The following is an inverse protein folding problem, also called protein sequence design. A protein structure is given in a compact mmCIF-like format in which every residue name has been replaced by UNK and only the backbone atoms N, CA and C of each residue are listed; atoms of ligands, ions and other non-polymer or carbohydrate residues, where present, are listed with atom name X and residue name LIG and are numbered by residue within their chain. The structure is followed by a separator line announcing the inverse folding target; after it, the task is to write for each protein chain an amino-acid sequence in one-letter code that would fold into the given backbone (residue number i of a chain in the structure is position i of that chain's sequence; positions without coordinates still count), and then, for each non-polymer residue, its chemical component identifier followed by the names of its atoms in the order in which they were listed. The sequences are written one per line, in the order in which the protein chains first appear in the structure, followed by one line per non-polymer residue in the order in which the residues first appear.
data_IF_814917947582
#
_entry.id   IF_814917947582
#
_cell.length_a   1.000
_cell.length_b   1.000
_cell.length_c   1.000
_cell.angle_alpha   90.00
_cell.angle_beta   90.00
_cell.angle_gamma   90.00
#
_symmetry.space_group_name_H-M   'P 1'
#
loop_
_entity.id
_entity.type
_entity.pdbx_description
1 polymer ?
#
# COMPACT_ATOMS: atom_id res chain seq x y z
N UNK A 1 -0.72 14.49 -13.11
CA UNK A 1 0.69 14.78 -13.14
C UNK A 1 1.49 15.52 -12.83
N UNK A 2 0.79 16.75 -12.93
CA UNK A 2 1.28 18.07 -11.99
C UNK A 2 2.00 17.82 -10.56
N UNK A 3 0.24 16.77 -9.81
CA UNK A 3 1.04 16.94 -8.44
C UNK A 3 1.85 15.69 -8.11
N UNK A 4 1.89 14.77 -9.18
CA UNK A 4 3.38 13.87 -8.59
C UNK A 4 4.14 14.62 -8.81
N UNK A 5 5.07 15.41 -10.33
CA UNK A 5 6.23 16.25 -10.09
C UNK A 5 6.34 17.00 -9.11
N UNK A 6 5.19 17.71 -8.29
CA UNK A 6 5.63 18.83 -7.32
C UNK A 6 5.63 17.96 -6.09
N UNK A 7 5.23 16.83 -5.86
CA UNK A 7 5.37 15.97 -4.56
C UNK A 7 7.02 15.18 -5.04
N UNK A 8 7.76 15.35 -6.10
CA UNK A 8 9.01 14.57 -5.91
C UNK A 8 10.06 15.88 -6.17
N UNK A 9 9.85 16.96 -6.28
CA UNK A 9 10.62 18.45 -6.77
C UNK A 9 10.23 18.57 -4.85
N UNK A 10 9.50 18.35 -4.34
CA UNK A 10 9.03 18.80 -2.53
C UNK A 10 9.86 17.86 -1.79
N UNK A 11 10.18 16.44 -2.31
CA UNK A 11 10.77 15.32 -1.49
C UNK A 11 12.62 15.83 -1.92
N UNK A 12 12.86 16.44 -2.93
CA UNK A 12 14.13 17.07 -3.13
C UNK A 12 14.73 17.60 -2.44
N UNK A 13 13.43 18.91 -2.81
CA UNK A 13 14.19 19.71 -1.87
C UNK A 13 13.84 19.83 -0.25
N UNK A 14 12.91 19.16 0.50
CA UNK A 14 13.33 18.62 1.70
C UNK A 14 14.62 17.97 2.07
N UNK A 15 15.23 17.00 1.27
CA UNK A 15 16.08 16.37 1.26
C UNK A 15 17.41 17.63 1.36
N UNK A 16 18.06 18.06 0.25
CA UNK A 16 18.43 19.02 0.31
C UNK A 16 18.93 20.10 1.58
N UNK A 17 17.48 20.64 1.72
CA UNK A 17 17.35 21.29 3.29
C UNK A 17 18.11 20.82 4.26
N UNK A 18 17.36 19.83 4.50
CA UNK A 18 17.93 18.97 5.72
C UNK A 18 19.29 18.61 5.73
N UNK A 19 19.94 18.50 5.16
CA UNK A 19 21.76 17.90 4.84
C UNK A 19 22.15 19.33 4.81
N UNK A 20 21.95 20.72 4.61
CA UNK A 20 22.35 21.75 4.33
C UNK A 20 22.05 22.30 5.58
N UNK A 21 21.14 22.49 6.54
CA UNK A 21 21.11 23.03 7.88
C UNK A 21 21.63 21.71 9.13
N UNK A 22 21.31 20.77 8.92
CA UNK A 22 22.29 19.90 10.14
C UNK A 22 22.69 18.31 9.26
N UNK A 23 23.57 17.93 9.35
CA UNK A 23 23.98 16.93 8.58
C UNK A 23 23.56 15.69 9.26
N UNK A 24 23.69 15.84 11.01
CA UNK A 24 23.34 14.57 11.21
C UNK A 24 21.62 14.07 11.55
N UNK A 25 20.86 15.35 11.35
CA UNK A 25 19.47 15.33 11.13
C UNK A 25 19.25 14.92 9.93
N UNK A 26 19.33 15.60 8.99
CA UNK A 26 19.32 15.25 7.87
C UNK A 26 19.69 13.65 7.31
N UNK A 27 20.76 13.62 7.90
CA UNK A 27 21.16 11.16 7.74
C UNK A 27 20.17 10.74 8.00
N UNK A 28 19.58 11.43 9.49
CA UNK A 28 18.92 10.49 10.29
C UNK A 28 17.20 10.73 9.15
N UNK A 29 16.82 11.37 9.02
CA UNK A 29 15.70 11.51 8.07
C UNK A 29 15.57 11.07 6.96
N UNK A 30 17.13 10.97 5.72
CA UNK A 30 17.14 10.16 4.93
C UNK A 30 17.15 8.68 5.21
N UNK A 31 17.97 8.34 5.95
CA UNK A 31 17.76 6.79 6.76
C UNK A 31 16.48 5.79 7.21
N UNK A 32 15.56 6.91 7.74
CA UNK A 32 14.37 6.63 8.02
C UNK A 32 13.49 6.51 6.91
N UNK A 33 13.42 7.33 5.55
CA UNK A 33 13.04 7.54 4.79
C UNK A 33 13.22 6.34 3.42
N UNK A 34 14.44 6.03 3.75
CA UNK A 34 14.88 4.67 2.67
C UNK A 34 14.26 3.63 3.89
N UNK A 35 14.21 3.30 4.67
CA UNK A 35 13.55 2.39 5.43
C UNK A 35 12.19 1.86 4.80
N UNK A 36 11.00 3.10 5.44
CA UNK A 36 10.38 2.97 5.09
C UNK A 36 9.36 2.71 3.53
N UNK A 37 10.41 3.79 2.46
CA UNK A 37 10.57 2.99 1.43
C UNK A 37 10.65 1.60 0.87
N UNK A 38 11.65 0.85 1.41
CA UNK A 38 11.66 -0.49 1.19
C UNK A 38 10.09 -1.49 2.04
N UNK A 39 9.80 -1.05 2.87
CA UNK A 39 8.84 -1.31 3.68
C UNK A 39 7.62 -1.10 2.96
N UNK A 40 7.38 0.08 2.40
CA UNK A 40 6.20 -0.01 1.31
C UNK A 40 6.20 -0.84 0.06
N UNK A 41 7.58 -1.32 -0.65
CA UNK A 41 8.01 -1.88 -1.59
C UNK A 41 7.48 -3.15 -1.44
N UNK A 42 7.98 -3.73 -0.23
CA UNK A 42 7.86 -5.17 0.40
C UNK A 42 6.26 -5.36 0.44
N UNK A 43 5.37 -4.50 1.28
CA UNK A 43 4.40 -4.98 1.31
C UNK A 43 3.54 -4.49 0.22
N UNK A 44 3.71 -3.70 -0.80
CA UNK A 44 3.08 -3.93 -1.77
C UNK A 44 3.36 -4.91 -2.58
N UNK A 45 4.41 -5.40 -2.88
CA UNK A 45 4.73 -6.70 -3.64
C UNK A 45 4.06 -8.02 -2.82
N UNK A 46 4.05 -8.09 -1.67
CA UNK A 46 3.22 -8.71 -1.09
C UNK A 46 1.77 -9.24 -1.45
N UNK A 47 1.02 -7.46 -1.43
CA UNK A 47 -0.10 -7.64 -1.62
C UNK A 47 -0.62 -7.77 -2.89
N UNK A 48 0.39 -7.28 -4.21
CA UNK A 48 0.09 -7.75 -5.36
C UNK A 48 0.13 -9.40 -5.57
N UNK A 49 0.99 -10.14 -5.08
CA UNK A 49 1.03 -11.26 -5.40
C UNK A 49 -0.51 -12.13 -4.64
N UNK A 50 -0.46 -11.24 -3.99
CA UNK A 50 -2.12 -12.17 -3.37
C UNK A 50 -3.14 -11.81 -3.79
N UNK A 51 -3.12 -10.53 -4.83
CA UNK A 51 -4.35 -10.27 -5.85
C UNK A 51 -4.66 -10.59 -6.73
N UNK A 52 -3.15 -11.11 -7.11
CA UNK A 52 -3.03 -11.75 -8.50
C UNK A 52 -3.41 -13.37 -8.59
N UNK A 53 -3.10 -13.98 -7.14
CA UNK A 53 -3.76 -15.23 -6.84
C UNK A 53 -4.89 -15.10 -6.96
N UNK A 54 -5.98 -14.05 -6.35
CA UNK A 54 -7.30 -14.07 -6.30
C UNK A 54 -7.52 -13.69 -7.57
N UNK A 55 -7.32 -13.21 -8.34
CA UNK A 55 -7.71 -12.97 -9.86
C UNK A 55 -7.85 -14.04 -10.61
N UNK A 56 -6.31 -14.91 -10.39
CA UNK A 56 -6.21 -15.76 -11.54
C UNK A 56 -7.27 -17.22 -10.75
N UNK A 57 -7.90 -17.60 -9.79
CA UNK A 57 -8.76 -18.04 -9.04
C UNK A 57 -10.22 -17.96 -9.26
N UNK A 58 -10.07 -16.74 -10.06
CA UNK A 58 -11.89 -16.16 -9.94
C UNK A 58 -12.31 -16.79 -11.19
N UNK A 59 -12.54 -17.39 -11.35
CA UNK A 59 -13.32 -18.61 -12.46
C UNK A 59 -14.60 -18.01 -12.97
N UNK A 60 -15.13 -17.21 -11.99
CA UNK A 60 -16.98 -16.59 -11.92
C UNK A 60 -17.47 -15.77 -13.60
N UNK A 61 -16.09 -15.48 -13.52
CA UNK A 61 -15.96 -13.73 -14.88
C UNK A 61 -16.07 -15.12 -16.42
N UNK A 62 -15.59 -16.07 -15.99
CA UNK A 62 -15.55 -17.49 -17.69
C UNK A 62 -16.85 -17.79 -17.36
N UNK A 63 -17.25 -18.55 -16.16
CA UNK A 63 -18.46 -19.28 -16.31
C UNK A 63 -19.56 -18.29 -16.17
N UNK A 64 -19.63 -17.10 -16.11
CA UNK A 64 -20.90 -15.86 -16.58
C UNK A 64 -20.80 -15.85 -18.09
N UNK A 65 -19.88 -15.80 -18.46
CA UNK A 65 -19.73 -15.71 -20.31
C UNK A 65 -20.48 -16.70 -21.07
N UNK A 66 -19.87 -18.11 -20.18
CA UNK A 66 -20.20 -19.22 -20.51
C UNK A 66 -21.66 -19.99 -20.70
N UNK A 67 -22.64 -18.89 -19.56
CA UNK A 67 -23.77 -18.91 -19.37
C UNK A 67 -24.53 -18.22 -19.77
N UNK A 68 -24.38 -17.15 -20.34
CA UNK A 68 -24.63 -16.15 -21.17
C UNK A 68 -24.76 -16.70 -22.86
N UNK A 69 -23.55 -17.20 -23.67
CA UNK A 69 -23.46 -17.77 -24.49
C UNK A 69 -24.44 -19.11 -25.23
N UNK A 70 -24.55 -19.84 -23.65
CA UNK A 70 -25.47 -21.37 -23.78
C UNK A 70 -26.95 -20.98 -23.14
N UNK A 71 -27.42 -19.71 -23.16
CA UNK A 71 -28.45 -19.51 -22.28
C UNK A 71 -29.87 -20.15 -22.99
N UNK A 72 -29.71 -19.93 -24.44
CA UNK A 72 -30.89 -21.03 -25.06
C UNK A 72 -31.20 -22.21 -24.87
N UNK A 73 -29.55 -22.89 -25.22
CA UNK A 73 -29.49 -24.38 -24.57
C UNK A 73 -29.54 -24.93 -23.07
N UNK A 74 -29.27 -24.10 -22.28
CA UNK A 74 -30.03 -23.83 -20.92
C UNK A 74 -31.49 -24.48 -20.13
N UNK A 75 -31.80 -23.24 -21.18
CA UNK A 75 -33.34 -23.40 -21.51
C UNK A 75 -34.08 -24.28 -21.62
N UNK A 76 -33.59 -24.39 -22.98
CA UNK A 76 -34.22 -25.97 -24.00
C UNK A 76 -33.59 -27.43 -22.68
N UNK A 77 -33.03 -27.48 -22.21
CA UNK A 77 -32.32 -28.53 -21.23
C UNK A 77 -33.14 -28.47 -19.60
N UNK A 78 -33.65 -27.22 -19.74
CA UNK A 78 -34.17 -26.75 -18.58
C UNK A 78 -33.78 -26.75 -16.80
N UNK A 79 -32.67 -26.67 -17.38
CA UNK A 79 -31.36 -26.84 -16.31
C UNK A 79 -30.27 -25.77 -15.28
N UNK A 80 -31.91 -24.29 -15.85
CA UNK A 80 -31.49 -22.97 -15.25
C UNK A 80 -31.06 -22.70 -13.70
N UNK A 81 -31.74 -23.65 -13.06
CA UNK A 81 -31.11 -23.62 -11.49
C UNK A 81 -29.89 -24.46 -11.31
N UNK A 82 -29.09 -25.50 -11.80
CA UNK A 82 -28.01 -25.99 -11.59
C UNK A 82 -26.89 -25.07 -11.91
N UNK A 83 -27.08 -24.25 -13.22
CA UNK A 83 -26.10 -23.34 -13.71
C UNK A 83 -26.01 -22.08 -12.96
N UNK A 84 -27.22 -21.61 -11.97
CA UNK A 84 -27.50 -20.60 -11.19
C UNK A 84 -26.92 -21.22 -9.80
N UNK A 85 -26.73 -22.40 -9.19
CA UNK A 85 -26.15 -23.14 -8.61
C UNK A 85 -24.45 -23.09 -8.40
N UNK A 86 -24.32 -23.32 -9.33
CA UNK A 86 -22.93 -23.60 -9.81
C UNK A 86 -21.97 -22.05 -9.82
N UNK A 87 -23.11 -20.77 -10.27
CA UNK A 87 -22.44 -19.82 -10.27
C UNK A 87 -22.18 -18.92 -9.10
N UNK A 88 -23.40 -19.62 -8.61
CA UNK A 88 -23.56 -18.73 -6.84
C UNK A 88 -22.07 -19.44 -6.10
N UNK A 89 -21.86 -20.93 -6.16
CA UNK A 89 -20.76 -21.72 -5.47
C UNK A 89 -19.59 -21.09 -5.85
N UNK A 90 -19.50 -20.72 -7.35
CA UNK A 90 -17.73 -20.18 -8.04
C UNK A 90 -17.65 -18.62 -7.67
N UNK A 91 -18.68 -17.74 -7.41
CA UNK A 91 -18.86 -15.87 -7.07
C UNK A 91 -18.50 -16.47 -5.95
N UNK A 92 -19.23 -16.98 -4.18
CA UNK A 92 -18.67 -17.45 -3.37
C UNK A 92 -17.40 -17.23 -2.70
N UNK A 93 -16.65 -18.86 -3.87
CA UNK A 93 -15.40 -18.85 -3.36
C UNK A 93 -14.42 -17.88 -3.52
N UNK A 94 -15.14 -16.70 -4.77
CA UNK A 94 -14.22 -15.87 -5.42
C UNK A 94 -14.14 -15.05 -3.86
N UNK A 95 -15.54 -14.79 -3.71
CA UNK A 95 -16.11 -13.58 -2.09
C UNK A 95 -15.17 -13.49 -1.54
N UNK A 96 -14.68 -15.04 -0.63
CA UNK A 96 -14.17 -15.50 0.27
C UNK A 96 -12.65 -15.22 0.13
N UNK A 97 -12.40 -15.06 -1.15
CA UNK A 97 -10.66 -15.20 -1.61
C UNK A 97 -9.92 -14.00 -1.42
N UNK A 98 -10.79 -13.19 -2.23
CA UNK A 98 -11.08 -11.46 -2.18
C UNK A 98 -11.04 -11.12 -0.55
N UNK A 99 -12.23 -11.08 -0.15
CA UNK A 99 -12.48 -11.34 1.74
C UNK A 99 -11.01 -11.34 2.23
N UNK A 100 -10.33 -12.60 2.01
CA UNK A 100 -8.85 -13.03 2.25
C UNK A 100 -7.70 -11.77 2.62
N UNK A 101 -7.64 -11.13 1.27
CA UNK A 101 -6.81 -10.22 0.90
C UNK A 101 -6.90 -8.82 1.98
N UNK A 102 -8.15 -8.72 1.83
CA UNK A 102 -8.24 -7.13 2.96
C UNK A 102 -7.52 -6.76 4.32
N UNK A 103 -7.68 -7.87 4.90
CA UNK A 103 -6.62 -7.95 6.21
C UNK A 103 -5.14 -6.90 6.17
N UNK A 104 -4.62 -7.15 4.89
CA UNK A 104 -3.20 -7.22 4.21
C UNK A 104 -2.96 -5.55 3.60
N UNK A 105 -4.16 -5.39 3.22
CA UNK A 105 -4.71 -3.68 2.80
C UNK A 105 -4.66 -3.34 4.03
N UNK A 106 -5.19 -3.63 4.93
CA UNK A 106 -5.41 -2.51 6.27
C UNK A 106 -4.08 -2.33 7.00
N UNK A 107 -3.31 -3.74 6.93
CA UNK A 107 -2.07 -3.37 7.92
C UNK A 107 -0.96 -2.97 6.90
N UNK A 108 -1.24 -2.66 5.67
CA UNK A 108 -0.02 -1.59 5.00
C UNK A 108 -0.59 -0.11 4.91
N UNK A 109 -2.23 0.23 5.26
CA UNK A 109 -2.63 1.40 5.37
C UNK A 109 -2.32 1.52 6.34
N UNK A 110 -2.56 0.84 8.04
CA UNK A 110 -2.17 1.49 9.24
C UNK A 110 -0.62 1.71 9.62
N UNK A 111 0.27 0.75 8.85
CA UNK A 111 1.73 1.28 8.97
C UNK A 111 2.32 2.70 7.74
N UNK A 112 1.90 2.48 7.16
CA UNK A 112 1.97 4.03 6.49
C UNK A 112 1.65 5.23 6.91
N UNK A 113 -0.04 4.89 7.65
CA UNK A 113 -0.77 6.09 8.53
C UNK A 113 -0.03 6.39 9.81
N UNK A 114 0.82 5.49 10.55
CA UNK A 114 1.42 5.55 11.57
C UNK A 114 3.28 6.03 11.84
N UNK A 115 3.57 5.73 10.31
CA UNK A 115 5.13 5.79 10.08
C UNK A 115 5.44 7.86 10.15
N UNK A 116 4.98 8.88 9.91
CA UNK A 116 5.38 10.03 9.52
C UNK A 116 5.47 10.61 11.49
N UNK A 117 4.78 9.93 11.94
CA UNK A 117 4.43 10.13 13.55
C UNK A 117 5.63 9.78 14.26
N UNK A 118 6.04 8.13 14.23
CA UNK A 118 7.37 7.20 14.52
C UNK A 118 8.60 8.09 13.66
N UNK A 119 8.52 8.82 12.76
CA UNK A 119 9.66 9.59 12.46
C UNK A 119 10.04 10.93 12.82
N UNK A 120 8.61 11.83 13.40
CA UNK A 120 8.85 12.81 14.08
C UNK A 120 9.26 12.43 15.36
N UNK A 121 8.88 11.43 16.02
CA UNK A 121 9.52 11.10 17.74
C UNK A 121 10.62 11.09 17.26
N UNK A 122 11.03 10.38 16.22
CA UNK A 122 12.67 9.88 16.45
C UNK A 122 13.58 11.36 16.08
N UNK A 123 13.35 11.82 14.86
CA UNK A 123 13.79 12.98 14.32
C UNK A 123 13.77 14.10 16.11
N UNK A 124 12.47 14.22 16.09
CA UNK A 124 12.56 15.34 17.82
C UNK A 124 13.61 14.56 18.98
N UNK A 125 13.30 13.49 19.20
CA UNK A 125 14.29 13.67 20.51
C UNK A 125 15.54 13.27 20.09
N UNK A 126 16.29 13.01 18.74
CA UNK A 126 17.50 13.13 18.48
C UNK A 126 17.91 14.74 18.67
N UNK A 127 16.85 15.31 18.15
CA UNK A 127 17.35 16.96 18.12
C UNK A 127 17.59 17.80 19.12
N UNK A 128 16.71 17.23 20.20
CA UNK A 128 16.53 17.49 21.38
C UNK A 128 17.83 17.16 22.25
N UNK A 129 18.45 15.94 21.69
CA UNK A 129 19.78 15.38 22.18
C UNK A 129 20.75 16.09 21.56
N UNK A 130 20.82 16.69 20.65
CA UNK A 130 21.70 17.47 19.98
C UNK A 130 22.01 18.84 20.31
N UNK A 131 20.56 19.93 20.78
CA UNK A 131 20.91 20.75 21.41
C UNK A 131 21.49 20.44 22.78
N UNK A 132 20.96 19.70 23.58
CA UNK A 132 21.57 19.69 24.47
C UNK A 132 23.13 19.65 24.95
N UNK A 133 23.75 18.67 24.02
CA UNK A 133 25.12 18.59 23.95
C UNK A 133 25.80 20.16 23.39
N UNK A 134 25.03 20.89 22.95
CA UNK A 134 25.59 22.07 22.67
C UNK A 134 26.16 22.34 20.96
N UNK A 135 26.05 21.14 20.04
CA UNK A 135 26.59 20.88 19.02
C UNK A 135 25.43 21.64 17.54
N UNK A 136 24.67 21.90 17.93
CA UNK A 136 23.62 22.89 17.00
C UNK A 136 22.47 23.64 17.56
N UNK A 137 22.60 25.22 16.78
CA UNK A 137 21.55 26.29 17.20
C UNK A 137 20.28 25.72 17.65
N UNK A 138 18.96 25.87 17.66
CA UNK A 138 17.90 25.61 18.04
C UNK A 138 17.38 26.09 16.45
N UNK A 139 17.53 27.14 15.66
CA UNK A 139 17.50 27.51 14.40
C UNK A 139 17.54 26.70 13.58
N UNK A 140 18.80 25.94 13.68
CA UNK A 140 19.09 25.26 12.82
C UNK A 140 18.78 23.33 12.53
N UNK A 141 17.83 22.87 13.81
CA UNK A 141 17.90 21.59 14.09
C UNK A 141 16.33 22.01 13.99
N UNK A 142 15.24 22.82 13.47
CA UNK A 142 14.08 23.00 13.44
C UNK A 142 13.65 23.96 12.09
N UNK A 143 14.48 24.26 11.40
CA UNK A 143 14.40 25.12 9.89
C UNK A 143 14.15 24.15 8.98
#
# INVERSE_FOLDING_TARGET
MVQIVNNLVALVVALILGVVYCWQVGLLGVALMVIVFIAIVVLAKFMDKYNDIAIKEDLSGQLSIEIVEQARTIQLLTREEHFCKLFDEKLDHALKLQKRSGPSEAINFAITMAFPYISDTVTYGFGISLIYYAHAAPDTVFA
#
